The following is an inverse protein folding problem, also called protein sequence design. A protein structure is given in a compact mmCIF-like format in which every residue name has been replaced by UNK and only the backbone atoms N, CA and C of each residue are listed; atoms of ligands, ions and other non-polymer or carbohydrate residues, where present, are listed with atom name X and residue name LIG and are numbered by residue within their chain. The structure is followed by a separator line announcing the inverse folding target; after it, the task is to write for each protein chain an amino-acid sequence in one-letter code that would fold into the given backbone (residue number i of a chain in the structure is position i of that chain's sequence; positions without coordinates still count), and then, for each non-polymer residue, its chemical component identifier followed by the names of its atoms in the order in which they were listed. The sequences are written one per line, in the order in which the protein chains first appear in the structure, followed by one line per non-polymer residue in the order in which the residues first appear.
data_IF_644526986632
#
_entry.id   IF_644526986632
#
_cell.length_a   1.000
_cell.length_b   1.000
_cell.length_c   1.000
_cell.angle_alpha   90.00
_cell.angle_beta   90.00
_cell.angle_gamma   90.00
#
_symmetry.space_group_name_H-M   'P 1'
#
loop_
_entity.id
_entity.type
_entity.pdbx_description
1 polymer ?
#
# COMPACT_ATOMS: atom_id res chain seq x y z
N UNK A 1 -12.81 -14.03 -6.89
CA UNK A 1 -11.67 -14.16 -6.87
C UNK A 1 -10.66 -13.62 -6.15
N UNK A 2 -9.51 -14.03 -5.96
CA UNK A 2 -8.53 -13.16 -4.72
C UNK A 2 -7.50 -12.87 -5.97
N UNK A 3 -7.66 -12.07 -6.35
CA UNK A 3 -6.60 -10.45 -7.18
C UNK A 3 -5.13 -10.45 -6.45
N UNK A 4 -3.99 -11.51 -6.23
CA UNK A 4 -2.90 -11.97 -5.39
C UNK A 4 -1.70 -10.78 -6.53
N UNK A 5 -2.13 -11.33 -7.79
CA UNK A 5 -0.90 -9.77 -8.30
C UNK A 5 -1.31 -9.04 -8.62
N UNK A 6 -2.70 -8.39 -8.00
CA UNK A 6 -2.92 -7.02 -8.20
C UNK A 6 -1.62 -5.67 -6.75
N UNK A 7 -1.28 -5.08 -7.79
CA UNK A 7 -0.31 -3.94 -7.05
C UNK A 7 -1.13 -3.16 -6.11
N UNK A 8 -0.70 -3.14 -5.11
CA UNK A 8 -1.44 -2.15 -3.88
C UNK A 8 -0.72 -1.26 -3.20
N UNK A 9 0.59 -1.30 -3.23
CA UNK A 9 1.09 -0.59 -3.16
C UNK A 9 2.69 0.16 -3.73
N UNK A 10 2.76 0.91 -4.56
CA UNK A 10 3.69 0.78 -5.82
C UNK A 10 3.49 -0.13 -6.82
N UNK A 11 5.25 -1.15 -6.63
CA UNK A 11 4.96 -2.49 -7.74
C UNK A 11 4.58 -3.38 -6.26
N UNK A 12 4.67 -2.66 -4.85
CA UNK A 12 4.04 -4.15 -3.94
C UNK A 12 2.50 -4.47 -4.63
N UNK A 13 2.56 -6.09 -4.46
CA UNK A 13 1.43 -7.17 -4.81
C UNK A 13 0.51 -7.30 -3.49
N UNK A 14 -0.59 -7.60 -3.68
CA UNK A 14 -1.46 -8.13 -2.59
C UNK A 14 -0.69 -9.76 -2.10
N UNK A 15 0.09 -9.85 -2.98
CA UNK A 15 0.58 -11.50 -2.69
C UNK A 15 2.13 -11.46 -1.90
N UNK A 16 2.40 -10.26 -1.55
CA UNK A 16 3.99 -10.00 -1.22
C UNK A 16 3.17 -9.81 0.41
N UNK A 17 1.95 -9.05 0.94
CA UNK A 17 1.83 -8.66 2.11
C UNK A 17 0.89 -9.58 2.97
N UNK A 18 0.11 -10.31 2.15
CA UNK A 18 -1.24 -11.79 2.45
C UNK A 18 -1.01 -13.05 1.72
N UNK A 19 0.10 -13.28 0.85
CA UNK A 19 -0.10 -14.72 0.48
C UNK A 19 1.13 -15.52 1.18
N UNK A 20 1.23 -16.67 0.80
CA UNK A 20 2.34 -17.85 1.86
C UNK A 20 3.33 -17.30 1.36
N UNK A 21 3.94 -16.64 0.28
CA UNK A 21 5.10 -16.84 -0.06
C UNK A 21 5.95 -15.65 0.29
N UNK A 22 7.16 -16.09 1.59
CA UNK A 22 7.79 -14.91 1.94
C UNK A 22 8.67 -13.82 1.08
N UNK A 23 8.42 -12.45 1.43
CA UNK A 23 10.07 -12.25 1.53
C UNK A 23 10.36 -12.33 3.04
N UNK A 24 12.14 -13.03 3.20
CA UNK A 24 12.48 -13.04 4.77
C UNK A 24 12.20 -11.60 4.96
N UNK A 25 11.96 -11.27 6.56
CA UNK A 25 11.31 -9.93 7.33
C UNK A 25 12.25 -8.37 7.60
N UNK A 26 13.15 -8.93 6.92
CA UNK A 26 14.46 -7.77 6.72
C UNK A 26 14.08 -6.80 5.38
N UNK A 27 13.56 -7.50 4.38
CA UNK A 27 13.28 -6.68 2.70
C UNK A 27 12.35 -6.01 2.80
N UNK A 28 10.87 -6.40 3.88
CA UNK A 28 9.74 -5.76 3.43
C UNK A 28 9.31 -4.10 3.87
N UNK A 29 10.30 -3.89 4.43
CA UNK A 29 10.16 -2.28 5.53
C UNK A 29 10.87 -1.76 4.54
N UNK A 30 11.99 -1.91 4.07
CA UNK A 30 13.07 -1.57 3.09
C UNK A 30 12.39 -1.53 1.21
N UNK A 31 11.30 -2.12 1.32
CA UNK A 31 10.71 -1.75 -0.31
C UNK A 31 9.47 -0.87 0.02
N UNK A 32 9.20 -1.13 1.39
CA UNK A 32 7.75 -0.33 1.28
C UNK A 32 8.81 0.94 1.65
N UNK A 33 10.11 1.74 2.32
CA UNK A 33 10.72 2.79 2.58
C UNK A 33 10.91 3.14 0.75
N UNK A 34 11.57 2.37 0.08
CA UNK A 34 11.77 2.54 -1.33
C UNK A 34 10.66 2.98 -2.50
N UNK A 35 9.47 2.84 -2.54
CA UNK A 35 8.19 2.66 -2.62
C UNK A 35 7.46 3.77 -2.34
N UNK A 36 7.47 3.77 -1.27
CA UNK A 36 7.15 5.60 -0.80
C UNK A 36 7.51 6.42 -1.19
N UNK A 37 8.84 6.77 -1.32
CA UNK A 37 9.75 7.65 -1.62
C UNK A 37 9.39 7.66 -3.49
N UNK A 38 9.33 7.12 -4.15
CA UNK A 38 9.49 6.62 -5.56
C UNK A 38 7.44 7.67 -5.66
N UNK A 39 7.18 7.12 -4.91
CA UNK A 39 4.84 7.26 -5.22
C UNK A 39 5.38 8.80 -4.80
N UNK A 40 5.96 9.43 -3.71
CA UNK A 40 5.80 10.85 -3.47
C UNK A 40 6.39 11.37 -4.77
N UNK A 41 7.58 11.07 -5.20
CA UNK A 41 8.13 11.77 -6.54
C UNK A 41 7.06 11.55 -7.34
N UNK A 42 6.18 10.62 -7.83
CA UNK A 42 5.42 10.81 -8.55
C UNK A 42 4.08 11.46 -8.20
N UNK A 43 3.19 11.70 -7.09
CA UNK A 43 2.40 12.92 -6.75
C UNK A 43 2.42 14.27 -7.24
N UNK A 44 3.77 14.88 -7.29
CA UNK A 44 4.57 15.90 -7.72
C UNK A 44 4.20 16.38 -9.13
N UNK A 45 3.74 15.50 -9.91
CA UNK A 45 3.28 15.36 -11.49
C UNK A 45 2.06 14.79 -11.57
N UNK A 46 0.95 14.85 -10.54
CA UNK A 46 -0.05 14.43 -10.46
C UNK A 46 -1.41 15.60 -10.46
N UNK A 47 -2.62 15.50 -11.58
CA UNK A 47 -3.57 16.14 -11.65
C UNK A 47 -4.33 16.42 -10.46
N UNK A 48 -4.84 17.45 -9.46
CA UNK A 48 -6.17 16.66 -8.62
C UNK A 48 -7.11 15.88 -9.05
N UNK A 49 -7.77 15.52 -9.86
CA UNK A 49 -8.48 14.44 -10.50
C UNK A 49 -7.48 12.93 -10.25
N UNK A 50 -6.06 12.68 -10.58
CA UNK A 50 -5.58 11.88 -10.10
C UNK A 50 -5.68 11.28 -8.83
N UNK A 51 -4.99 12.24 -8.19
CA UNK A 51 -4.72 12.55 -6.48
C UNK A 51 -6.18 12.50 -5.80
N UNK A 52 -7.41 12.61 -6.39
CA UNK A 52 -8.34 11.95 -5.39
C UNK A 52 -8.87 10.69 -6.18
N UNK A 53 -8.63 10.31 -7.42
CA UNK A 53 -8.75 8.94 -7.61
C UNK A 53 -7.58 8.12 -7.06
N UNK A 54 -6.51 8.71 -6.69
CA UNK A 54 -5.33 7.66 -5.63
C UNK A 54 -5.67 7.20 -4.16
N UNK A 55 -6.40 8.55 -4.30
CA UNK A 55 -6.99 8.40 -2.62
C UNK A 55 -8.01 7.47 -2.27
N UNK A 56 -8.87 7.45 -3.21
CA UNK A 56 -9.79 6.58 -3.43
C UNK A 56 -9.47 5.18 -3.69
N UNK A 57 -8.64 4.74 -4.30
CA UNK A 57 -7.96 3.65 -4.42
C UNK A 57 -7.38 3.08 -3.12
N UNK A 58 -6.39 3.57 -2.57
CA UNK A 58 -5.93 3.61 -1.66
C UNK A 58 -6.70 3.07 0.04
N UNK A 59 -8.50 3.93 -0.04
CA UNK A 59 -9.08 2.68 0.69
C UNK A 59 -9.73 2.12 0.63
N UNK A 60 -9.68 1.55 -1.11
CA UNK A 60 -10.29 -0.07 -1.19
C UNK A 60 -9.33 -0.50 -0.96
N UNK A 61 -7.87 -0.61 -1.53
CA UNK A 61 -7.02 -1.33 -1.12
C UNK A 61 -6.85 -1.61 0.10
N UNK A 62 -6.93 -0.38 1.33
CA UNK A 62 -6.67 -0.83 2.73
C UNK A 62 -8.11 -1.85 3.41
N UNK A 63 -8.58 -1.56 2.82
CA UNK A 63 -10.13 -2.44 3.30
C UNK A 63 -10.08 -3.78 2.21
N UNK A 64 -9.34 -3.98 0.97
CA UNK A 64 -9.27 -5.08 1.06
C UNK A 64 -8.01 -6.30 1.59
N UNK A 65 -6.78 -5.33 1.91
CA UNK A 65 -5.96 -6.18 2.78
C UNK A 65 -6.49 -6.35 4.36
N UNK A 66 -7.26 -5.72 4.64
CA UNK A 66 -7.61 -5.76 6.10
C UNK A 66 -9.10 -6.53 6.41
N UNK A 67 -10.11 -6.75 4.74
CA UNK A 67 -10.76 -7.75 5.58
C UNK A 67 -11.07 -9.13 5.55
N UNK A 68 -9.96 -9.71 5.04
CA UNK A 68 -9.47 -11.17 4.86
C UNK A 68 -9.12 -12.27 6.36
N UNK A 69 -10.41 -12.77 6.47
CA UNK A 69 -10.23 -13.81 7.30
C UNK A 69 -9.69 -15.16 6.89
N UNK A 70 -8.32 -15.21 8.01
CA UNK A 70 -7.42 -16.33 7.94
C UNK A 70 -6.36 -16.31 7.53
N UNK A 71 -5.82 -14.95 7.36
CA UNK A 71 -4.52 -14.56 7.31
C UNK A 71 -3.45 -14.15 8.80
N UNK A 72 -4.61 -14.67 9.84
CA UNK A 72 -4.41 -13.92 11.22
C UNK A 72 -3.58 -14.58 12.18
N UNK A 73 -2.71 -15.04 11.66
CA UNK A 73 -1.22 -15.12 12.87
C UNK A 73 0.35 -14.45 11.71
N UNK A 74 0.04 -15.23 10.35
CA UNK A 74 1.74 -15.43 10.10
C UNK A 74 2.08 -13.78 9.04
N UNK A 75 0.60 -13.55 8.52
CA UNK A 75 0.55 -12.24 7.98
C UNK A 75 0.85 -10.30 8.42
N UNK A 76 0.26 -10.86 9.50
CA UNK A 76 0.07 -9.89 10.83
C UNK A 76 1.04 -8.80 11.33
N UNK A 77 2.64 -9.02 10.58
CA UNK A 77 3.15 -7.65 10.39
C UNK A 77 3.41 -7.31 9.28
N UNK A 78 3.31 -7.64 8.55
CA UNK A 78 3.54 -7.39 7.23
C UNK A 78 2.19 -6.20 6.39
N UNK A 79 0.94 -6.81 6.94
CA UNK A 79 -0.56 -5.87 6.75
C UNK A 79 -0.05 -4.86 8.11
N UNK A 80 0.49 -4.88 9.00
CA UNK A 80 0.90 -3.55 9.96
C UNK A 80 1.48 -2.79 9.45
N UNK A 81 2.74 -3.16 8.89
CA UNK A 81 4.08 -2.36 8.00
C UNK A 81 2.84 -1.81 6.80
N UNK A 82 2.04 -2.41 6.39
CA UNK A 82 1.11 -1.68 5.24
C UNK A 82 0.44 -0.85 5.08
N UNK A 83 -0.02 -0.90 6.56
CA UNK A 83 -1.21 -0.15 6.79
C UNK A 83 -0.41 1.20 7.27
N UNK A 84 1.25 1.23 7.91
CA UNK A 84 1.76 2.50 8.17
C UNK A 84 1.87 2.76 7.14
N UNK A 85 2.42 2.02 6.19
CA UNK A 85 3.50 2.82 4.81
C UNK A 85 1.61 3.97 3.83
N UNK A 86 1.10 2.99 3.91
CA UNK A 86 -0.28 3.05 2.80
C UNK A 86 -1.15 4.44 3.97
N UNK A 87 -1.11 4.61 4.84
CA UNK A 87 -1.33 5.85 6.22
C UNK A 87 -0.37 7.24 5.59
N UNK A 88 0.88 7.23 5.79
CA UNK A 88 2.13 8.32 5.55
C UNK A 88 1.65 8.49 3.94
N UNK A 89 1.04 7.11 2.97
CA UNK A 89 0.81 7.44 1.26
C UNK A 89 -0.50 8.50 1.23
N UNK A 90 -1.51 8.19 2.08
CA UNK A 90 -2.72 8.44 1.68
C UNK A 90 -2.73 9.87 3.24
N UNK A 91 -2.04 10.61 3.51
CA UNK A 91 -1.64 11.83 4.34
C UNK A 91 -1.24 12.59 3.14
N UNK A 92 0.19 12.22 2.92
CA UNK A 92 0.78 13.28 1.47
C UNK A 92 -0.05 13.36 0.21
N UNK A 93 -1.14 12.80 -0.20
CA UNK A 93 -2.33 12.93 -1.23
C UNK A 93 -2.86 13.60 -0.41
N UNK A 94 -3.27 13.93 0.61
CA UNK A 94 -4.13 14.81 0.57
C UNK A 94 -3.57 16.22 0.99
N UNK A 95 -2.51 16.13 1.91
CA UNK A 95 -1.76 17.60 2.09
C UNK A 95 -1.45 18.15 0.73
N UNK A 96 -1.58 17.31 -0.16
CA UNK A 96 -1.07 17.80 -1.94
C UNK A 96 -2.19 18.37 -2.61
N UNK A 97 -3.74 18.13 -2.03
CA UNK A 97 -4.70 17.75 -2.49
C UNK A 97 -5.11 19.36 -2.07
N UNK A 98 -5.16 19.81 -0.77
CA UNK A 98 -5.32 21.06 0.13
C UNK A 98 -4.31 21.94 -0.08
N UNK A 99 -3.32 22.06 -0.73
CA UNK A 99 -2.19 22.71 -1.32
C UNK A 99 -3.02 23.57 -2.37
#
# INVERSE_FOLDING_TARGET
MIELDKKVFGKITTKEIIGAVPPEIPDMKNIFERELGILFAELESQSKENLENLLEQQKVTEKHINSRPGAMALAQNKIKQFNEYNKKYVQMIKEKLES
#
